data_IF_738148612217
#
_entry.id   IF_738148612217
#
_cell.length_a   1.000
_cell.length_b   1.000
_cell.length_c   1.000
_cell.angle_alpha   90.00
_cell.angle_beta   90.00
_cell.angle_gamma   90.00
#
_symmetry.space_group_name_H-M   'P 1'
#
loop_
_entity.id
_entity.type
_entity.pdbx_description
1 polymer ?
#
# COMPACT_ATOMS: atom_id res chain seq x y z
N UNK A 1 24.38 -24.28 -22.97
CA UNK A 1 23.35 -23.90 -22.65
C UNK A 1 23.02 -23.07 -21.02
N UNK A 2 22.80 -21.68 -21.13
CA UNK A 2 22.20 -21.08 -19.77
C UNK A 2 20.99 -21.33 -19.45
N UNK A 3 20.45 -21.79 -18.34
CA UNK A 3 19.43 -22.15 -17.10
C UNK A 3 18.37 -20.76 -17.96
N UNK A 4 17.16 -21.22 -18.22
CA UNK A 4 15.81 -19.95 -18.62
C UNK A 4 15.91 -19.47 -17.08
N UNK A 5 15.53 -18.32 -17.46
CA UNK A 5 15.18 -17.67 -16.01
C UNK A 5 13.97 -18.10 -15.28
N UNK A 6 13.86 -18.12 -13.91
CA UNK A 6 12.40 -19.00 -13.31
C UNK A 6 11.17 -18.07 -13.55
N UNK A 7 11.22 -16.91 -14.16
CA UNK A 7 10.21 -16.10 -14.08
C UNK A 7 9.56 -16.33 -16.28
N UNK A 8 10.44 -16.79 -16.68
CA UNK A 8 9.89 -17.50 -18.21
C UNK A 8 8.55 -17.97 -18.59
N UNK A 9 7.32 -17.16 -18.74
CA UNK A 9 6.51 -17.31 -19.21
C UNK A 9 6.09 -17.88 -20.73
N UNK A 10 6.37 -19.45 -20.48
CA UNK A 10 6.76 -19.60 -22.55
C UNK A 10 4.84 -20.18 -23.19
N UNK A 11 3.93 -19.29 -22.64
CA UNK A 11 2.56 -19.80 -22.65
C UNK A 11 2.24 -18.83 -23.87
N UNK A 12 1.27 -18.82 -24.48
CA UNK A 12 0.52 -18.13 -25.68
C UNK A 12 -0.57 -17.21 -25.30
N UNK A 13 -1.33 -18.06 -24.58
CA UNK A 13 -2.61 -17.34 -23.41
C UNK A 13 -1.71 -17.30 -22.30
N UNK A 14 -2.16 -15.62 -21.49
CA UNK A 14 -1.78 -15.90 -20.13
C UNK A 14 -2.86 -15.25 -19.17
N UNK A 15 -3.74 -15.37 -18.33
CA UNK A 15 -4.40 -14.55 -17.57
C UNK A 15 -3.43 -13.98 -16.39
N UNK A 16 -4.06 -13.03 -16.12
CA UNK A 16 -3.55 -12.15 -14.71
C UNK A 16 -4.82 -11.88 -13.46
N UNK A 17 -4.84 -12.50 -12.82
CA UNK A 17 -5.84 -12.68 -11.66
C UNK A 17 -5.35 -11.53 -10.61
N UNK A 18 -5.35 -10.47 -10.63
CA UNK A 18 -6.07 -9.58 -9.23
C UNK A 18 -5.26 -7.92 -9.70
N UNK A 19 -6.16 -7.02 -8.99
CA UNK A 19 -5.94 -5.61 -9.21
C UNK A 19 -5.81 -4.98 -7.66
N UNK A 20 -4.55 -6.18 -6.97
CA UNK A 20 -4.12 -5.09 -5.91
C UNK A 20 -3.21 -4.59 -6.23
N UNK A 21 -2.25 -3.69 -5.75
CA UNK A 21 -0.98 -2.78 -6.46
C UNK A 21 -0.20 -3.91 -6.46
N UNK A 22 0.17 -4.53 -7.22
CA UNK A 22 1.18 -5.82 -7.45
C UNK A 22 2.22 -5.25 -8.36
N UNK A 23 3.18 -5.43 -7.53
CA UNK A 23 4.97 -5.20 -7.83
C UNK A 23 5.21 -6.15 -9.25
N UNK A 24 4.37 -6.47 -9.82
CA UNK A 24 4.16 -7.52 -10.94
C UNK A 24 4.64 -7.01 -12.42
N UNK A 25 4.60 -5.47 -12.40
CA UNK A 25 4.99 -4.38 -13.16
C UNK A 25 6.43 -4.16 -13.07
N UNK A 26 7.20 -4.78 -12.44
CA UNK A 26 8.83 -4.59 -12.67
C UNK A 26 8.97 -5.86 -13.54
N UNK A 27 8.46 -6.61 -13.92
CA UNK A 27 9.16 -7.56 -15.21
C UNK A 27 8.17 -7.54 -16.31
N UNK A 28 7.80 -6.64 -17.22
CA UNK A 28 6.70 -7.09 -18.47
C UNK A 28 7.48 -8.19 -19.49
N UNK A 29 8.76 -8.26 -19.53
CA UNK A 29 8.90 -9.09 -20.35
C UNK A 29 8.27 -10.52 -20.67
N UNK A 30 7.67 -11.51 -19.76
CA UNK A 30 7.15 -12.54 -19.82
C UNK A 30 5.66 -12.50 -20.73
N UNK A 31 5.74 -11.39 -21.06
CA UNK A 31 3.69 -10.61 -21.41
C UNK A 31 4.70 -10.29 -22.86
N UNK A 32 5.74 -10.51 -23.28
CA UNK A 32 5.77 -9.61 -24.65
C UNK A 32 4.83 -10.84 -25.51
N UNK A 33 4.50 -10.24 -26.94
CA UNK A 33 4.06 -11.18 -27.80
C UNK A 33 2.82 -12.48 -27.76
N UNK A 34 2.71 -11.67 -26.03
CA UNK A 34 1.41 -12.75 -25.17
C UNK A 34 0.10 -12.26 -25.29
N UNK A 35 -0.97 -13.15 -25.70
CA UNK A 35 -2.60 -12.75 -25.42
C UNK A 35 -2.41 -12.59 -23.57
N UNK A 36 -3.20 -11.42 -23.00
CA UNK A 36 -3.07 -11.45 -21.66
C UNK A 36 -4.90 -10.89 -21.62
N UNK A 37 -4.98 -11.53 -20.14
CA UNK A 37 -6.33 -11.40 -20.01
C UNK A 37 -6.25 -10.75 -18.04
N UNK A 38 -6.67 -9.46 -18.20
CA UNK A 38 -6.51 -8.90 -16.86
C UNK A 38 -7.71 -8.99 -16.41
N UNK A 39 -7.88 -9.46 -15.05
CA UNK A 39 -9.45 -9.83 -14.00
C UNK A 39 -9.12 -8.64 -13.33
N UNK A 40 -10.34 -7.98 -13.34
CA UNK A 40 -10.62 -6.48 -12.31
C UNK A 40 -10.08 -5.17 -13.31
N UNK A 41 -11.23 -4.18 -13.33
CA UNK A 41 -11.08 -3.09 -13.41
C UNK A 41 -11.38 -1.64 -12.65
N UNK A 42 -10.52 -1.82 -11.56
CA UNK A 42 -10.28 -0.82 -10.35
C UNK A 42 -8.83 -0.26 -10.79
N UNK A 43 -8.30 0.57 -10.18
CA UNK A 43 -7.29 1.61 -10.89
C UNK A 43 -5.99 0.80 -11.09
N UNK A 44 -5.82 -0.20 -9.95
CA UNK A 44 -4.60 -1.31 -10.69
C UNK A 44 -4.70 -1.85 -11.37
N UNK A 45 -5.99 -2.96 -11.96
CA UNK A 45 -6.72 -3.48 -13.10
C UNK A 45 -5.83 -2.50 -14.12
N UNK A 46 -6.59 -1.27 -14.36
CA UNK A 46 -6.59 -0.55 -15.44
C UNK A 46 -4.95 0.30 -15.68
N UNK A 47 -4.00 0.32 -14.69
CA UNK A 47 -2.72 0.48 -14.68
C UNK A 47 -1.75 -0.53 -15.13
N UNK A 48 -2.01 -1.88 -14.21
CA UNK A 48 -1.52 -3.48 -14.70
C UNK A 48 -1.88 -3.65 -16.96
N UNK A 49 -3.31 -3.54 -17.09
CA UNK A 49 -3.52 -3.27 -18.50
C UNK A 49 -3.01 -2.54 -19.69
N UNK A 50 -2.63 -1.06 -19.28
CA UNK A 50 -1.72 0.06 -20.12
C UNK A 50 -0.25 -0.68 -20.33
N UNK A 51 0.36 -0.87 -18.86
CA UNK A 51 1.76 -1.43 -18.97
C UNK A 51 2.20 -2.31 -19.57
N UNK A 52 1.41 -3.91 -19.51
CA UNK A 52 1.09 -4.81 -20.22
C UNK A 52 1.34 -4.62 -22.05
N UNK A 53 0.15 -3.93 -22.04
CA UNK A 53 -0.39 -3.47 -23.47
C UNK A 53 0.67 -3.13 -24.86
N UNK A 54 1.98 -2.43 -24.01
CA UNK A 54 2.92 -1.64 -24.50
C UNK A 54 3.86 -2.76 -25.12
N UNK A 55 3.56 -4.39 -24.73
CA UNK A 55 4.61 -5.23 -24.91
C UNK A 55 3.80 -6.54 -25.68
N UNK A 56 2.45 -7.08 -24.88
CA UNK A 56 1.58 -8.17 -25.19
C UNK A 56 0.92 -7.99 -26.62
N UNK A 57 1.06 -9.13 -27.54
CA UNK A 57 0.11 -8.78 -28.32
C UNK A 57 -1.68 -8.38 -28.02
N UNK A 58 -1.76 -8.98 -27.83
CA UNK A 58 -3.13 -8.55 -27.26
C UNK A 58 -3.42 -7.99 -25.59
N UNK A 59 -4.33 -7.54 -25.05
CA UNK A 59 -5.09 -7.22 -23.52
C UNK A 59 -6.64 -7.50 -23.74
N UNK A 60 -7.22 -7.94 -23.11
CA UNK A 60 -8.48 -8.31 -22.65
C UNK A 60 -8.75 -7.88 -20.88
N UNK A 61 -9.62 -7.10 -21.20
CA UNK A 61 -10.05 -6.93 -19.44
C UNK A 61 -11.50 -7.76 -19.00
N UNK A 62 -11.49 -8.31 -18.10
CA UNK A 62 -12.69 -9.83 -17.76
C UNK A 62 -12.89 -8.59 -16.48
N UNK A 63 -14.19 -8.23 -16.55
CA UNK A 63 -15.12 -7.32 -15.26
C UNK A 63 -16.56 -8.57 -15.26
N UNK A 64 -16.79 -7.88 -13.52
CA UNK A 64 -18.00 -8.98 -13.23
C UNK A 64 -19.28 -8.42 -14.31
N UNK A 65 -19.32 -7.44 -14.49
CA UNK A 65 -20.64 -7.01 -15.27
C UNK A 65 -21.49 -7.44 -16.32
N UNK A 66 -22.90 -7.53 -15.68
CA UNK A 66 -23.46 -8.43 -16.83
C UNK A 66 -24.29 -8.04 -17.74
N UNK A 67 -23.40 -6.76 -18.68
CA UNK A 67 -23.55 -5.90 -19.33
C UNK A 67 -23.18 -5.78 -20.91
N UNK A 68 -22.13 -7.03 -21.00
CA UNK A 68 -21.29 -7.29 -22.32
C UNK A 68 -21.34 -8.60 -22.85
N UNK A 69 -21.12 -8.83 -24.10
CA UNK A 69 -20.55 -10.07 -24.82
C UNK A 69 -19.90 -10.73 -24.06
N UNK A 70 -20.43 -12.23 -24.00
CA UNK A 70 -19.10 -12.64 -23.17
C UNK A 70 -18.58 -13.30 -24.19
N UNK A 71 -17.17 -13.25 -24.11
CA UNK A 71 -16.12 -13.54 -24.39
C UNK A 71 -15.49 -15.11 -24.33
N UNK A 72 -15.23 -16.28 -24.71
CA UNK A 72 -14.76 -17.55 -24.01
C UNK A 72 -13.07 -17.48 -24.76
N UNK A 73 -12.21 -17.21 -23.84
CA UNK A 73 -10.89 -16.99 -24.25
C UNK A 73 -10.21 -18.59 -23.37
N UNK A 74 -8.84 -19.83 -23.93
CA UNK A 74 -8.38 -20.43 -23.44
C UNK A 74 -7.20 -19.67 -22.74
N UNK A 75 -7.02 -20.02 -21.55
CA UNK A 75 -5.51 -19.18 -20.75
C UNK A 75 -4.76 -20.70 -20.16
N UNK A 76 -3.52 -20.66 -20.90
CA UNK A 76 -2.49 -21.61 -20.61
C UNK A 76 -1.76 -21.15 -18.77
N UNK A 77 -1.97 -20.21 -18.74
CA UNK A 77 -0.96 -19.67 -17.29
C UNK A 77 -1.76 -18.77 -16.44
N UNK A 78 -1.62 -19.03 -15.13
CA UNK A 78 -2.56 -18.10 -14.38
C UNK A 78 -1.95 -17.54 -13.53
N UNK A 79 -1.15 -16.38 -13.31
CA UNK A 79 -0.78 -14.89 -12.66
C UNK A 79 -1.60 -14.51 -11.34
N UNK A 80 -1.41 -14.91 -10.09
CA UNK A 80 -2.11 -14.43 -9.01
C UNK A 80 -1.47 -12.75 -8.88
N UNK A 81 -2.15 -11.96 -8.60
CA UNK A 81 -2.21 -10.54 -8.39
C UNK A 81 -2.71 -10.35 -7.15
N UNK A 82 -3.32 -11.31 -5.74
CA UNK A 82 -4.33 -11.02 -5.45
C UNK A 82 -3.74 -10.27 -3.99
N UNK A 83 -2.86 -9.51 -4.12
CA UNK A 83 -2.16 -8.57 -2.94
C UNK A 83 -1.21 -9.91 -1.89
N UNK A 84 -0.86 -9.61 -0.62
CA UNK A 84 -0.45 -10.80 0.34
C UNK A 84 -1.08 -10.80 1.65
N UNK A 85 -0.77 -11.50 2.20
CA UNK A 85 -0.46 -11.98 3.60
C UNK A 85 0.34 -11.37 4.62
N UNK A 86 -0.14 -10.87 5.42
CA UNK A 86 0.90 -10.64 7.04
C UNK A 86 1.19 -12.20 7.36
N UNK A 87 2.49 -12.51 7.92
CA UNK A 87 2.64 -13.46 8.57
C UNK A 87 4.15 -13.88 8.75
N UNK A 88 4.08 -13.59 10.19
CA UNK A 88 5.39 -13.76 11.08
C UNK A 88 5.75 -15.14 11.75
N UNK A 89 6.57 -15.85 10.86
CA UNK A 89 6.38 -17.58 11.76
C UNK A 89 7.59 -17.55 12.57
N UNK A 90 8.25 -16.25 12.88
CA UNK A 90 9.19 -16.50 13.93
C UNK A 90 8.71 -16.09 15.35
N UNK A 91 7.56 -15.34 15.36
CA UNK A 91 6.84 -14.53 16.00
C UNK A 91 6.20 -15.79 17.29
N UNK A 92 6.37 -16.33 18.27
CA UNK A 92 5.34 -17.02 19.04
C UNK A 92 5.23 -15.88 20.57
N UNK A 93 3.80 -15.89 20.50
CA UNK A 93 2.93 -14.95 21.11
C UNK A 93 1.70 -15.72 21.98
N UNK A 94 1.99 -17.01 21.98
CA UNK A 94 0.55 -18.00 22.60
C UNK A 94 -0.79 -17.87 22.43
N UNK A 95 -0.53 -17.55 20.79
CA UNK A 95 -1.56 -16.94 20.59
C UNK A 95 -2.56 -15.58 20.60
N UNK A 96 -2.07 -14.57 21.49
CA UNK A 96 -1.97 -13.70 22.01
C UNK A 96 -2.24 -12.46 20.81
N UNK A 97 -1.13 -12.66 19.97
CA UNK A 97 -1.65 -12.06 18.28
C UNK A 97 -2.15 -13.07 17.56
N UNK A 98 -3.41 -12.42 16.62
CA UNK A 98 -3.99 -13.02 15.65
C UNK A 98 -3.76 -12.28 14.48
N UNK A 99 -4.28 -12.63 12.79
CA UNK A 99 -4.06 -12.14 12.29
C UNK A 99 -5.18 -13.00 11.01
N UNK A 100 -5.99 -11.93 10.99
CA UNK A 100 -7.72 -12.35 11.25
C UNK A 100 -7.85 -11.23 9.63
N UNK A 101 -8.43 -11.57 8.39
CA UNK A 101 -8.52 -10.70 7.51
C UNK A 101 -7.71 -9.86 6.98
N UNK A 102 -6.28 -10.17 7.28
CA UNK A 102 -4.84 -9.59 6.97
C UNK A 102 -4.75 -8.43 7.75
N UNK A 103 -5.57 -8.19 8.88
CA UNK A 103 -5.47 -7.63 10.28
C UNK A 103 -4.71 -8.48 11.31
N UNK A 104 -3.37 -7.78 11.56
CA UNK A 104 -2.82 -8.20 13.00
C UNK A 104 -3.68 -7.42 14.34
N UNK A 105 -3.36 -7.92 14.94
CA UNK A 105 -4.57 -7.59 16.76
C UNK A 105 -3.96 -8.37 17.64
N UNK A 106 -4.07 -8.47 18.97
CA UNK A 106 -4.61 -6.98 18.99
C UNK A 106 -3.15 -5.99 19.10
N UNK A 107 -3.70 -4.68 18.34
CA UNK A 107 -2.39 -3.68 18.29
C UNK A 107 -3.15 -2.20 18.62
N UNK A 108 -2.48 -1.21 20.14
CA UNK A 108 -2.58 -0.23 20.12
C UNK A 108 -1.58 0.06 19.06
N UNK A 109 -2.77 1.13 18.23
CA UNK A 109 -2.77 2.30 17.49
C UNK A 109 -1.45 1.92 16.20
N UNK A 110 -2.16 0.50 15.89
CA UNK A 110 -1.51 -0.52 15.14
C UNK A 110 -0.23 -1.01 15.21
N UNK A 111 0.45 -0.34 16.39
CA UNK A 111 2.02 -0.30 16.66
C UNK A 111 2.22 -1.32 17.64
N UNK A 112 1.48 -0.94 19.28
CA UNK A 112 1.72 -2.15 20.07
C UNK A 112 0.54 -2.90 20.73
N UNK A 113 1.30 -4.09 20.85
CA UNK A 113 0.43 -5.07 21.52
C UNK A 113 0.85 -4.89 22.69
N UNK A 114 -0.90 -4.41 23.41
CA UNK A 114 -0.93 -4.15 25.06
C UNK A 114 0.14 -4.58 26.21
N UNK A 115 -0.38 -5.89 26.29
CA UNK A 115 0.11 -6.93 26.77
C UNK A 115 1.74 -6.76 26.97
N UNK A 116 2.10 -6.74 25.58
CA UNK A 116 3.82 -6.63 25.35
C UNK A 116 4.39 -5.43 25.19
N UNK A 117 3.66 -4.70 25.31
CA UNK A 117 4.45 -3.00 25.15
C UNK A 117 5.17 -2.81 26.18
N UNK A 118 6.46 -2.01 26.53
CA UNK A 118 6.85 -1.44 24.52
C UNK A 118 7.85 -2.86 24.36
N UNK A 119 8.13 -3.40 24.79
CA UNK A 119 8.83 -5.18 24.32
C UNK A 119 8.74 -5.11 23.27
N UNK A 120 7.46 -5.21 22.45
CA UNK A 120 7.03 -5.56 21.30
C UNK A 120 6.48 -4.05 20.29
N UNK A 121 6.54 -4.50 19.27
CA UNK A 121 6.06 -2.83 18.16
C UNK A 121 6.40 -3.71 16.67
N UNK A 122 5.02 -2.93 15.85
CA UNK A 122 4.92 -2.92 14.76
C UNK A 122 5.09 -2.11 14.12
N UNK A 123 6.28 -2.00 13.35
CA UNK A 123 6.62 -1.03 12.45
C UNK A 123 6.44 -1.15 10.35
N UNK A 124 5.54 -0.65 9.88
CA UNK A 124 5.01 -0.80 8.37
C UNK A 124 3.81 -1.42 8.16
N UNK A 125 2.69 -1.97 9.37
CA UNK A 125 1.15 -2.12 8.91
C UNK A 125 0.69 -0.87 8.36
N UNK A 126 -0.55 -1.08 7.86
CA UNK A 126 -1.20 -0.04 7.26
C UNK A 126 -1.79 1.52 8.01
N UNK A 127 -0.68 1.15 8.96
CA UNK A 127 -0.50 2.67 9.87
C UNK A 127 0.54 3.62 9.79
N UNK A 128 0.44 4.59 8.85
CA UNK A 128 0.93 6.12 9.29
C UNK A 128 2.52 5.82 9.00
N UNK A 129 2.38 7.22 8.03
CA UNK A 129 3.95 7.59 8.51
C UNK A 129 4.23 8.14 9.62
N UNK A 130 5.85 7.46 10.53
CA UNK A 130 6.38 8.51 11.40
C UNK A 130 6.23 7.61 12.70
N UNK A 131 5.51 6.40 12.20
CA UNK A 131 5.58 4.98 13.76
C UNK A 131 6.92 4.48 14.48
N UNK A 132 8.03 4.71 13.70
CA UNK A 132 9.62 4.70 14.18
C UNK A 132 10.00 5.57 14.88
N UNK A 133 9.62 6.66 14.57
CA UNK A 133 9.90 7.83 15.78
C UNK A 133 9.02 8.06 16.69
N UNK A 134 8.02 7.57 16.49
CA UNK A 134 7.10 7.22 17.90
C UNK A 134 7.75 6.42 18.78
N UNK A 135 8.27 5.05 17.81
CA UNK A 135 8.28 3.85 18.84
C UNK A 135 9.70 3.86 19.49
N UNK A 136 10.78 4.68 19.13
CA UNK A 136 11.91 5.18 19.25
C UNK A 136 11.97 6.40 20.59
N UNK A 137 10.91 7.16 20.39
CA UNK A 137 10.50 7.58 21.31
C UNK A 137 9.97 7.15 23.13
N UNK A 138 9.45 6.48 22.81
CA UNK A 138 8.49 5.02 23.96
C UNK A 138 9.72 4.39 24.27
N UNK A 139 10.64 3.69 23.54
CA UNK A 139 11.60 3.00 24.08
C UNK A 139 12.38 4.36 24.07
N UNK A 140 13.07 5.15 24.97
CA UNK A 140 13.87 6.32 25.04
C UNK A 140 13.17 6.67 26.50
N UNK A 141 12.51 6.61 26.55
CA UNK A 141 11.45 7.14 27.93
C UNK A 141 11.11 8.43 27.73
N UNK A 142 11.57 9.20 26.66
CA UNK A 142 10.75 10.69 26.02
C UNK A 142 9.09 10.49 26.27
N UNK A 143 8.22 9.50 25.89
CA UNK A 143 7.09 9.23 25.85
C UNK A 143 6.45 8.49 26.29
N UNK A 144 5.61 8.33 27.00
CA UNK A 144 5.15 7.37 28.22
C UNK A 144 4.00 6.97 26.79
N UNK A 145 3.97 5.21 27.09
CA UNK A 145 2.64 4.84 26.66
C UNK A 145 1.47 4.83 27.97
N UNK A 146 0.06 4.64 27.36
CA UNK A 146 -0.77 4.62 28.40
C UNK A 146 -0.76 3.01 29.11
N UNK A 147 -1.78 3.06 29.94
CA UNK A 147 -2.12 1.86 30.35
C UNK A 147 -2.19 0.88 29.64
N UNK A 148 -2.09 -0.83 29.78
CA UNK A 148 -2.63 -1.88 29.42
C UNK A 148 -4.39 -1.63 29.03
N UNK A 149 -5.12 -1.36 29.86
CA UNK A 149 -6.42 -1.39 29.82
C UNK A 149 -6.61 0.15 29.06
N UNK A 150 -6.24 0.70 29.02
CA UNK A 150 -6.27 1.98 28.29
C UNK A 150 -6.04 1.81 27.17
N UNK A 151 -4.97 0.79 26.57
CA UNK A 151 -4.42 0.74 25.30
C UNK A 151 -5.26 -0.07 24.52
N UNK A 152 -6.10 -1.13 25.63
CA UNK A 152 -7.12 -1.98 25.59
C UNK A 152 -8.64 -1.02 24.65
N UNK A 153 -8.86 -0.72 25.15
CA UNK A 153 -10.02 0.47 25.18
C UNK A 153 -9.99 1.35 24.13
N UNK A 154 -9.40 2.16 23.44
CA UNK A 154 -8.87 2.29 22.57
C UNK A 154 -8.87 1.47 20.87
N UNK A 155 -8.71 0.66 21.29
CA UNK A 155 -8.92 -0.58 20.12
C UNK A 155 -10.30 -0.49 19.81
N UNK A 156 -10.94 -0.93 20.80
CA UNK A 156 -12.64 -1.36 21.01
C UNK A 156 -13.08 -0.06 19.62
N UNK A 157 -12.73 1.56 20.08
CA UNK A 157 -13.41 2.03 19.98
C UNK A 157 -12.83 2.51 18.20
N UNK A 158 -12.08 2.23 18.33
CA UNK A 158 -11.06 2.03 16.33
C UNK A 158 -12.37 1.05 15.27
N UNK A 159 -12.01 -0.59 16.37
CA UNK A 159 -12.91 -1.20 15.23
C UNK A 159 -14.43 -0.67 15.24
N UNK A 160 -14.86 0.09 16.16
CA UNK A 160 -16.56 0.47 15.78
C UNK A 160 -16.76 1.56 14.80
N UNK A 161 -15.38 2.46 14.62
CA UNK A 161 -15.81 3.54 13.78
C UNK A 161 -15.34 3.63 12.77
N UNK A 162 -14.23 2.08 12.31
CA UNK A 162 -14.22 2.17 10.59
C UNK A 162 -14.15 0.39 10.08
N UNK A 163 -15.33 0.03 10.01
CA UNK A 163 -15.57 -1.40 9.53
C UNK A 163 -14.70 -1.83 7.79
N UNK A 164 -14.51 -0.09 7.08
CA UNK A 164 -14.48 -0.23 5.92
C UNK A 164 -12.97 -0.11 5.06
N UNK A 165 -12.02 0.35 6.33
CA UNK A 165 -10.50 1.13 5.72
C UNK A 165 -10.91 2.30 4.85
N UNK A 166 -11.15 3.40 5.89
CA UNK A 166 -11.32 4.57 5.06
C UNK A 166 -9.43 4.73 5.05
N UNK A 167 -9.17 5.69 4.10
CA UNK A 167 -8.14 5.96 3.96
C UNK A 167 -7.35 6.94 5.12
N UNK A 168 -6.53 5.73 5.94
CA UNK A 168 -5.83 6.32 7.46
C UNK A 168 -5.24 7.40 7.57
N UNK A 169 -4.82 8.62 7.14
CA UNK A 169 -4.07 9.64 7.34
C UNK A 169 -5.42 10.30 8.69
N UNK A 170 -6.03 10.75 8.56
CA UNK A 170 -6.60 11.71 9.70
C UNK A 170 -7.01 11.22 11.10
N UNK A 171 -6.90 10.23 11.39
CA UNK A 171 -6.94 9.60 13.15
C UNK A 171 -6.39 9.82 14.05
N UNK A 172 -4.55 9.43 13.32
CA UNK A 172 -4.27 9.06 14.22
C UNK A 172 -2.46 10.32 13.67
N UNK A 173 -2.33 10.40 14.69
CA UNK A 173 -1.41 11.37 14.31
C UNK A 173 0.42 11.22 15.18
N UNK A 174 0.95 10.58 14.79
CA UNK A 174 2.05 9.88 15.61
C UNK A 174 2.93 10.67 15.57
N UNK A 175 3.05 11.80 14.89
CA UNK A 175 3.72 13.35 14.54
C UNK A 175 3.79 13.76 16.20
N UNK A 176 2.45 14.18 16.62
CA UNK A 176 2.39 15.28 17.96
C UNK A 176 2.59 13.67 19.21
N UNK A 177 2.48 12.80 18.39
CA UNK A 177 2.85 11.86 20.03
C UNK A 177 4.11 11.96 19.90
N UNK A 178 5.13 12.07 18.90
CA UNK A 178 6.59 11.82 19.22
C UNK A 178 7.32 13.04 19.07
N UNK A 179 6.66 14.84 19.00
CA UNK A 179 6.56 16.20 19.20
C UNK A 179 7.32 16.24 17.72
N UNK A 180 6.97 15.45 16.32
CA UNK A 180 7.65 15.52 15.48
C UNK A 180 6.92 16.73 14.74
N UNK A 181 7.93 17.44 13.97
CA UNK A 181 6.33 18.09 12.76
C UNK A 181 5.86 17.06 11.94
N UNK A 182 4.51 18.10 12.10
CA UNK A 182 3.54 17.25 11.54
C UNK A 182 4.15 17.26 9.40
N UNK A 183 2.92 15.99 8.81
CA UNK A 183 3.52 16.70 7.36
C UNK A 183 3.09 17.71 6.52
N UNK A 184 4.00 17.76 5.76
CA UNK A 184 4.38 19.30 5.44
C UNK A 184 2.86 19.33 4.47
N UNK A 185 1.86 20.95 4.94
CA UNK A 185 0.79 20.58 4.34
C UNK A 185 0.63 20.22 2.45
N UNK A 186 1.72 20.53 1.73
CA UNK A 186 1.71 20.55 0.05
C UNK A 186 1.99 18.92 -0.02
N UNK A 187 2.62 18.21 0.62
CA UNK A 187 2.55 16.60 0.66
C UNK A 187 1.02 15.97 1.10
N UNK A 188 -0.17 16.88 1.96
CA UNK A 188 -1.10 15.67 1.99
C UNK A 188 -1.88 16.58 0.76
N UNK A 189 -2.15 17.91 0.25
CA UNK A 189 -2.30 18.60 -0.55
C UNK A 189 -1.92 17.43 -2.07
N UNK A 190 -0.88 17.16 -2.27
CA UNK A 190 -0.74 16.56 -3.38
C UNK A 190 -0.61 15.01 -3.46
N UNK A 191 -0.83 14.73 -2.14
CA UNK A 191 -1.49 13.10 -1.85
C UNK A 191 -2.80 12.78 -2.79
N UNK A 192 -4.03 14.44 -2.09
CA UNK A 192 -5.34 14.02 -1.87
C UNK A 192 -5.46 14.99 -3.80
N UNK A 193 -4.59 15.21 -4.61
CA UNK A 193 -4.34 15.25 -5.70
C UNK A 193 -4.62 14.01 -7.03
N UNK A 194 -3.57 13.76 -6.21
CA UNK A 194 -2.98 12.27 -6.86
C UNK A 194 -4.38 11.28 -7.08
N UNK A 195 -4.81 11.16 -5.88
CA UNK A 195 -6.18 10.43 -5.33
C UNK A 195 -7.21 10.65 -6.60
N UNK A 196 -7.57 12.28 -5.92
CA UNK A 196 -8.63 12.54 -7.41
C UNK A 196 -8.31 12.64 -8.50
N UNK A 197 -7.28 12.32 -8.95
CA UNK A 197 -7.02 12.34 -10.58
C UNK A 197 -7.66 10.47 -10.61
N UNK A 198 -8.44 10.14 -11.15
CA UNK A 198 -8.93 9.13 -11.85
C UNK A 198 -8.81 8.89 -13.41
N UNK A 199 -8.01 9.27 -13.84
CA UNK A 199 -7.37 9.68 -15.35
C UNK A 199 -6.45 8.81 -15.44
N UNK A 200 -6.51 8.26 -17.12
CA UNK A 200 -5.23 7.91 -17.31
C UNK A 200 -4.02 8.47 -17.84
N UNK A 201 -3.65 9.75 -17.15
CA UNK A 201 -2.71 10.54 -18.00
C UNK A 201 -2.19 10.91 -16.53
N UNK A 202 -2.43 10.62 -15.33
CA UNK A 202 -2.06 11.25 -13.88
C UNK A 202 -0.53 11.03 -13.30
N UNK A 203 -0.05 10.12 -14.75
CA UNK A 203 1.70 10.55 -14.15
C UNK A 203 2.57 11.49 -14.93
N UNK A 204 1.38 11.33 -16.44
CA UNK A 204 2.04 12.25 -17.42
C UNK A 204 1.96 13.81 -17.69
N UNK A 205 0.57 14.05 -17.15
CA UNK A 205 0.02 15.63 -17.67
C UNK A 205 0.68 16.44 -16.45
N UNK A 206 0.88 17.46 -17.85
CA UNK A 206 1.09 19.04 -16.92
C UNK A 206 -0.12 18.80 -16.19
N UNK A 207 0.66 19.18 -14.30
CA UNK A 207 -0.22 19.52 -13.63
C UNK A 207 -0.34 20.76 -12.94
N UNK A 208 -0.94 21.67 -13.75
CA UNK A 208 -1.02 23.02 -13.38
C UNK A 208 -0.76 23.68 -11.96
N UNK A 209 -1.65 23.29 -10.81
CA UNK A 209 -1.65 23.02 -9.59
C UNK A 209 -0.66 22.32 -8.86
N UNK A 210 0.05 21.27 -9.86
CA UNK A 210 1.27 20.95 -9.01
C UNK A 210 2.64 21.80 -9.55
N UNK A 211 2.81 22.73 -10.13
CA UNK A 211 3.65 23.74 -10.06
C UNK A 211 4.01 24.49 -8.96
N UNK A 212 2.82 25.03 -8.25
CA UNK A 212 2.52 25.39 -6.99
C UNK A 212 3.19 24.56 -6.04
N UNK A 213 2.64 23.42 -5.90
CA UNK A 213 3.23 22.66 -4.91
C UNK A 213 4.12 21.92 -5.00
N UNK A 214 5.09 21.93 -5.92
CA UNK A 214 6.06 21.78 -6.39
C UNK A 214 7.05 22.88 -5.71
N UNK A 215 6.60 23.87 -6.51
CA UNK A 215 7.68 25.43 -5.44
C UNK A 215 7.04 25.51 -4.38
N UNK A 216 6.54 24.87 -3.31
CA UNK A 216 6.57 25.07 -2.09
C UNK A 216 7.07 23.96 -1.41
N UNK A 217 7.39 22.49 -2.00
CA UNK A 217 8.14 21.40 -1.60
C UNK A 217 9.71 22.23 -2.05
N UNK A 218 9.97 22.65 -2.88
CA UNK A 218 11.50 23.07 -3.20
C UNK A 218 11.73 23.79 -2.60
N UNK A 219 10.70 24.82 -1.64
CA UNK A 219 11.32 25.90 -1.07
C UNK A 219 11.30 25.28 0.56
N UNK A 220 11.02 23.97 1.17
CA UNK A 220 10.78 23.67 2.14
C UNK A 220 12.02 22.79 2.14
N UNK A 221 12.14 22.08 0.94
CA UNK A 221 14.01 21.51 0.72
C UNK A 221 14.90 21.88 1.18
N UNK A 222 14.86 22.91 0.79
CA UNK A 222 16.32 24.43 0.65
C UNK A 222 16.21 24.62 2.06
N UNK A 223 15.44 24.58 3.06
CA UNK A 223 15.76 25.31 4.57
C UNK A 223 16.49 24.07 5.31
N UNK A 224 16.53 22.82 4.70
CA UNK A 224 16.82 21.59 5.13
C UNK A 224 18.42 21.51 4.78
N UNK A 225 18.84 22.22 3.50
CA UNK A 225 20.36 21.90 3.27
C UNK A 225 21.17 23.10 4.35
N UNK A 226 20.04 24.23 4.90
CA UNK A 226 20.57 25.32 5.45
C UNK A 226 21.20 24.87 7.30
N UNK A 227 20.35 23.64 7.54
CA UNK A 227 20.44 23.26 9.00
C UNK A 227 21.91 22.04 9.01
N UNK A 228 22.40 21.93 8.40
CA UNK A 228 23.91 21.31 8.12
C UNK A 228 25.17 22.25 8.00
N UNK A 229 25.63 23.43 8.72
CA UNK A 229 26.76 23.86 8.72
C UNK A 229 26.80 23.77 10.49
#
# INVERSE_FOLDING_TARGET
MTPTPPNSICSRHVAVIGAGAARLIAVPDPFKDQVVIVIGNQSSGRDVSKDIATLAKEVHIATKFDAYDKKTVFADAIVHCTDYKYRFPFLETNDYLTIEDNRVGPLYKHVFPPALAPGLSFIGLPSMVGTNKWVASVLSGRVQLPSEDEMIEDRFTHFLTDPQFSPMFEKLKPHEACGCSSIDPWREEQYNIAIKKDDDSYRDDVWDEHDQLLQKAYRDFAKIQTDQC
#
